data_IF_151046949898
#
_entry.id   IF_151046949898
#
_cell.length_a   1.000
_cell.length_b   1.000
_cell.length_c   1.000
_cell.angle_alpha   90.00
_cell.angle_beta   90.00
_cell.angle_gamma   90.00
#
_symmetry.space_group_name_H-M   'P 1'
#
loop_
_entity.id
_entity.type
_entity.pdbx_description
1 polymer ?
#
# COMPACT_ATOMS: atom_id res chain seq x y z
N UNK A 1 -21.69 8.39 -3.73
CA UNK A 1 -20.86 7.47 -3.09
C UNK A 1 -19.52 8.03 -2.71
N UNK A 2 -19.08 8.48 -1.58
CA UNK A 2 -17.99 9.03 -0.69
C UNK A 2 -17.01 8.40 -1.68
N UNK A 3 -16.22 9.03 -2.77
CA UNK A 3 -15.32 8.63 -3.22
C UNK A 3 -14.02 9.05 -2.29
N UNK A 4 -13.56 7.48 -1.59
CA UNK A 4 -13.27 7.38 -0.53
C UNK A 4 -11.93 8.44 -0.67
N UNK A 5 -10.94 9.57 -0.28
CA UNK A 5 -10.17 10.18 -0.45
C UNK A 5 -9.52 9.94 0.48
N UNK A 6 -8.37 9.06 0.38
CA UNK A 6 -7.30 8.34 1.34
C UNK A 6 -6.87 9.97 2.17
N UNK A 7 -6.25 9.83 3.22
CA UNK A 7 -6.69 10.62 3.83
C UNK A 7 -5.01 10.31 4.96
N UNK A 8 -4.03 11.18 5.38
CA UNK A 8 -2.31 10.96 5.92
C UNK A 8 -3.17 10.31 7.36
N UNK A 9 -4.07 11.17 7.77
CA UNK A 9 -4.30 10.81 9.29
C UNK A 9 -4.86 9.41 9.52
N UNK A 10 -5.40 8.99 8.29
CA UNK A 10 -6.21 7.90 8.78
C UNK A 10 -4.90 6.64 8.02
N UNK A 11 -3.83 6.93 8.06
CA UNK A 11 -2.44 6.04 7.73
C UNK A 11 -1.91 5.11 9.14
N UNK A 12 -2.00 4.29 8.92
CA UNK A 12 -1.30 3.02 10.06
C UNK A 12 0.05 3.36 10.45
N UNK A 13 0.75 3.70 9.43
CA UNK A 13 2.31 4.37 9.34
C UNK A 13 2.42 5.65 9.43
N UNK A 14 3.47 6.23 10.03
CA UNK A 14 4.13 7.81 10.44
C UNK A 14 5.30 7.30 9.20
N UNK A 15 6.15 6.51 8.95
CA UNK A 15 6.92 6.34 7.97
C UNK A 15 7.10 5.85 6.93
N UNK A 16 7.83 6.01 5.70
CA UNK A 16 8.12 5.22 4.83
C UNK A 16 8.93 4.08 4.90
N UNK A 17 8.08 2.85 5.23
CA UNK A 17 8.82 1.43 5.12
C UNK A 17 10.26 0.93 4.70
N UNK A 18 10.24 1.93 3.28
CA UNK A 18 11.83 1.42 2.21
C UNK A 18 12.74 2.69 2.81
N UNK A 19 12.60 3.97 3.27
CA UNK A 19 13.65 4.95 3.70
C UNK A 19 13.36 4.75 4.76
N UNK A 20 12.69 5.28 5.76
CA UNK A 20 12.27 5.79 6.62
C UNK A 20 11.76 7.17 7.12
N UNK A 21 11.47 7.84 5.89
CA UNK A 21 10.89 9.21 6.15
C UNK A 21 9.54 9.27 6.09
N UNK A 22 9.10 10.74 6.64
CA UNK A 22 7.79 10.66 6.86
C UNK A 22 6.99 10.33 5.53
N UNK A 23 5.89 9.85 5.70
CA UNK A 23 4.37 9.55 4.80
C UNK A 23 4.54 10.84 4.31
N UNK A 24 3.46 10.62 2.90
CA UNK A 24 2.69 12.03 2.55
C UNK A 24 1.31 11.83 2.42
N UNK A 25 0.56 12.75 1.88
CA UNK A 25 -0.98 12.87 1.18
C UNK A 25 -1.23 11.90 -0.12
N UNK A 26 -0.52 12.58 -1.11
CA UNK A 26 -0.14 11.82 -2.66
C UNK A 26 0.86 10.86 -2.87
N UNK A 27 0.92 9.52 -1.63
CA UNK A 27 1.29 8.99 -1.63
C UNK A 27 1.08 7.35 -0.80
N UNK A 28 -0.37 7.46 -0.56
CA UNK A 28 -1.22 6.70 0.01
C UNK A 28 -2.07 5.66 -0.39
N UNK A 29 -2.04 4.51 -0.10
CA UNK A 29 -2.80 3.34 -0.79
C UNK A 29 -3.61 2.55 0.17
N UNK A 30 -4.33 1.64 0.16
CA UNK A 30 -5.42 0.28 0.99
C UNK A 30 -4.96 -0.41 0.87
N UNK A 31 -4.31 -1.14 1.96
CA UNK A 31 -3.56 -2.54 2.12
C UNK A 31 -4.51 -3.10 3.27
N UNK A 32 -5.16 -4.46 2.86
CA UNK A 32 -6.13 -4.84 3.41
C UNK A 32 -7.22 -4.46 4.40
N UNK A 33 -7.49 -3.05 4.09
CA UNK A 33 -8.53 -2.65 4.37
C UNK A 33 -8.08 -1.27 5.02
N UNK A 34 -6.79 -0.99 5.15
CA UNK A 34 -6.06 -0.10 6.09
C UNK A 34 -5.56 1.05 5.47
N UNK A 35 -5.46 2.21 5.75
CA UNK A 35 -4.57 3.18 4.93
C UNK A 35 -2.83 2.84 5.66
N UNK A 36 -1.94 3.02 4.21
CA UNK A 36 -0.50 2.86 4.31
C UNK A 36 0.00 4.00 3.55
N UNK A 37 1.07 4.52 3.76
CA UNK A 37 1.14 5.87 3.59
C UNK A 37 3.31 5.63 3.22
N UNK A 38 3.42 6.15 2.23
CA UNK A 38 4.62 6.23 2.20
C UNK A 38 5.18 7.75 1.38
N UNK A 39 6.90 7.82 1.45
CA UNK A 39 7.61 9.11 1.39
C UNK A 39 7.61 9.61 -0.35
N UNK A 40 7.08 8.92 -1.13
CA UNK A 40 6.79 9.53 -2.46
C UNK A 40 5.57 8.45 -3.38
N UNK A 41 5.43 8.77 -4.44
CA UNK A 41 4.45 7.90 -5.05
C UNK A 41 5.21 6.68 -5.65
N UNK A 42 6.72 6.59 -5.88
CA UNK A 42 7.24 5.58 -7.06
C UNK A 42 7.57 4.11 -5.24
N UNK A 43 7.68 4.57 -3.86
CA UNK A 43 7.52 3.88 -3.18
C UNK A 43 6.14 3.16 -3.11
N UNK A 44 5.21 4.02 -3.36
CA UNK A 44 3.66 3.41 -2.94
C UNK A 44 3.29 2.29 -4.25
N UNK A 45 4.34 2.75 -5.18
CA UNK A 45 3.51 2.06 -6.92
C UNK A 45 4.42 0.80 -6.32
N UNK A 46 5.63 1.11 -6.01
CA UNK A 46 6.72 -0.52 -5.78
C UNK A 46 6.09 -1.50 -4.72
N UNK A 47 5.43 -1.04 -3.63
CA UNK A 47 4.99 -1.79 -2.66
C UNK A 47 3.37 -2.20 -3.87
N UNK A 48 2.41 -1.65 -4.27
CA UNK A 48 1.25 -2.14 -4.97
C UNK A 48 1.98 -3.30 -5.44
N UNK A 49 2.77 -2.99 -6.53
CA UNK A 49 3.40 -4.34 -7.76
C UNK A 49 3.62 -5.09 -6.54
N UNK A 50 4.50 -5.48 -5.42
CA UNK A 50 4.93 -6.33 -4.48
C UNK A 50 3.66 -7.18 -4.02
N UNK A 51 2.81 -6.27 -3.61
CA UNK A 51 1.63 -6.96 -3.39
C UNK A 51 0.74 -8.11 -4.24
N UNK A 52 0.52 -7.11 -5.49
CA UNK A 52 0.29 -7.98 -6.75
C UNK A 52 0.94 -9.39 -7.40
N UNK A 53 2.02 -9.31 -7.25
CA UNK A 53 3.12 -10.44 -7.27
C UNK A 53 2.73 -11.68 -6.30
N UNK A 54 2.88 -11.14 -5.34
CA UNK A 54 2.36 -11.96 -3.97
C UNK A 54 1.24 -12.63 -3.90
N UNK A 55 0.22 -12.23 -4.20
CA UNK A 55 -1.25 -12.07 -4.51
C UNK A 55 -1.81 -13.36 -5.29
N UNK A 56 -0.96 -12.58 -6.62
CA UNK A 56 -1.00 -14.13 -7.71
C UNK A 56 0.17 -15.00 -7.80
N UNK A 57 1.38 -14.92 -6.42
CA UNK A 57 1.66 -16.96 -6.34
C UNK A 57 0.90 -16.92 -5.62
N UNK A 58 0.26 -16.63 -4.85
CA UNK A 58 -0.55 -17.27 -3.45
C UNK A 58 -1.62 -17.91 -4.44
N UNK A 59 -2.31 -17.08 -5.08
CA UNK A 59 -3.31 -17.76 -5.74
C UNK A 59 -3.32 -19.33 -6.52
N UNK A 60 -2.18 -19.33 -7.32
CA UNK A 60 -1.92 -20.14 -8.51
C UNK A 60 -0.80 -21.32 -7.23
N UNK A 61 -0.79 -21.12 -6.07
CA UNK A 61 -0.64 -21.91 -4.88
C UNK A 61 -1.59 -22.65 -4.63
N UNK A 62 -3.08 -21.58 -4.56
CA UNK A 62 -4.46 -22.40 -3.88
C UNK A 62 -5.17 -23.21 -5.04
N UNK A 63 -4.50 -23.05 -6.38
CA UNK A 63 -5.14 -23.90 -7.56
C UNK A 63 -4.54 -24.94 -7.68
N UNK A 64 -3.61 -25.52 -6.83
CA UNK A 64 -2.94 -26.62 -7.20
C UNK A 64 -3.07 -27.87 -6.40
N UNK A 65 -3.46 -27.44 -5.16
CA UNK A 65 -4.16 -28.07 -4.09
C UNK A 65 -5.84 -29.05 -4.02
#
# INVERSE_FOLDING_TARGET
MAERILRLADAINETCPWSGKPITDGSLTLYKGAVVGFCNPGCRDQFEKAILDFEAALNRQATDG
#
